data_IF_454657478295
#
_entry.id   IF_454657478295
#
_cell.length_a   1.000
_cell.length_b   1.000
_cell.length_c   1.000
_cell.angle_alpha   90.00
_cell.angle_beta   90.00
_cell.angle_gamma   90.00
#
_symmetry.space_group_name_H-M   'P 1'
#
loop_
_entity.id
_entity.type
_entity.pdbx_description
1 polymer ?
#
# COMPACT_ATOMS: atom_id res chain seq x y z
N UNK A 1 14.97 -33.35 28.03
CA UNK A 1 13.60 -32.92 27.65
C UNK A 1 13.79 -31.81 26.67
N UNK A 2 13.12 -32.41 25.50
CA UNK A 2 12.81 -31.73 24.75
C UNK A 2 11.46 -31.42 24.29
N UNK A 3 11.45 -30.26 24.90
CA UNK A 3 9.62 -29.35 24.26
C UNK A 3 10.07 -29.53 22.79
N UNK A 4 8.88 -30.01 22.25
CA UNK A 4 8.14 -29.90 20.81
C UNK A 4 7.05 -28.92 21.25
N UNK A 5 7.65 -27.45 19.82
CA UNK A 5 6.77 -26.55 19.92
C UNK A 5 5.47 -27.12 19.33
N UNK A 6 3.78 -26.87 19.64
CA UNK A 6 3.01 -27.24 18.97
C UNK A 6 2.90 -26.54 17.57
N UNK A 7 2.70 -27.76 16.84
CA UNK A 7 2.68 -27.80 15.09
C UNK A 7 1.83 -26.30 15.06
N UNK A 8 2.08 -25.75 14.16
CA UNK A 8 1.23 -24.43 13.56
C UNK A 8 0.31 -24.94 12.69
N UNK A 9 -0.81 -25.70 13.14
CA UNK A 9 -2.42 -25.97 12.24
C UNK A 9 -2.62 -25.03 12.34
N UNK A 10 -2.76 -23.74 10.92
CA UNK A 10 -3.56 -23.19 11.07
C UNK A 10 -5.19 -23.70 10.46
N UNK A 11 -5.92 -23.48 11.62
CA UNK A 11 -6.92 -23.65 11.25
C UNK A 11 -7.97 -22.83 10.23
N UNK A 12 -8.72 -23.30 9.52
CA UNK A 12 -8.58 -22.55 7.88
C UNK A 12 -9.78 -22.07 8.31
N UNK A 13 -10.75 -22.40 9.76
CA UNK A 13 -11.90 -21.36 9.66
C UNK A 13 -11.90 -20.21 10.52
N UNK A 14 -11.04 -19.51 11.24
CA UNK A 14 -10.10 -18.89 12.01
C UNK A 14 -10.36 -17.80 11.05
N UNK A 15 -11.22 -16.40 11.58
CA UNK A 15 -11.36 -15.09 11.02
C UNK A 15 -9.38 -14.79 11.15
N UNK A 16 -9.25 -13.91 10.09
CA UNK A 16 -8.09 -13.26 9.84
C UNK A 16 -7.92 -11.96 10.89
N UNK A 17 -7.06 -12.39 11.87
CA UNK A 17 -6.85 -11.14 12.60
C UNK A 17 -5.18 -10.51 12.60
N UNK A 18 -5.54 -9.14 12.76
CA UNK A 18 -4.35 -8.76 12.18
C UNK A 18 -3.38 -8.50 13.24
N UNK A 19 -4.15 -8.74 14.65
CA UNK A 19 -2.98 -9.01 16.49
C UNK A 19 -2.68 -9.72 16.59
N UNK A 20 -2.43 -10.74 15.90
CA UNK A 20 -1.95 -12.53 15.48
C UNK A 20 -0.55 -12.10 14.41
N UNK A 21 0.61 -12.29 15.08
CA UNK A 21 1.69 -12.20 14.90
C UNK A 21 2.06 -13.11 13.34
N UNK A 22 1.23 -14.45 13.44
CA UNK A 22 0.83 -15.52 12.06
C UNK A 22 -0.28 -14.82 10.75
N UNK A 23 -1.03 -13.76 11.42
CA UNK A 23 -1.85 -13.56 10.30
C UNK A 23 -1.43 -13.19 9.02
N UNK A 24 -1.23 -13.20 7.67
CA UNK A 24 -1.24 -13.31 6.74
C UNK A 24 -1.74 -11.88 6.14
N UNK A 25 -3.02 -11.18 7.00
CA UNK A 25 -3.18 -10.00 6.43
C UNK A 25 -2.13 -8.94 6.62
N UNK A 26 -1.16 -8.95 8.08
CA UNK A 26 -0.02 -7.95 8.15
C UNK A 26 0.78 -7.45 6.82
N UNK A 27 1.39 -8.71 6.19
CA UNK A 27 2.24 -8.67 4.82
C UNK A 27 1.41 -7.56 3.77
N UNK A 28 -0.08 -7.85 3.98
CA UNK A 28 -0.74 -7.13 2.98
C UNK A 28 -0.89 -5.43 2.91
N UNK A 29 -1.16 -5.24 4.31
CA UNK A 29 -1.55 -4.36 5.43
C UNK A 29 -0.17 -3.47 5.05
N UNK A 30 1.07 -3.86 5.44
CA UNK A 30 2.47 -3.18 5.38
C UNK A 30 2.35 -2.77 3.83
N UNK A 31 2.31 -3.58 2.93
CA UNK A 31 2.40 -3.63 1.35
C UNK A 31 1.77 -2.21 1.15
N UNK A 32 0.37 -2.27 1.10
CA UNK A 32 -0.81 -1.40 0.98
C UNK A 32 -0.30 0.28 2.28
N UNK A 33 -0.05 0.27 3.24
CA UNK A 33 -0.02 1.38 3.97
C UNK A 33 1.80 1.51 4.26
N UNK A 34 2.70 1.01 3.01
CA UNK A 34 3.67 1.52 3.10
C UNK A 34 3.62 2.78 2.60
N UNK A 35 4.93 3.60 2.78
CA UNK A 35 5.35 4.94 2.20
C UNK A 35 4.65 5.05 0.50
N UNK A 36 5.19 4.49 0.17
CA UNK A 36 5.14 4.22 -1.73
C UNK A 36 3.40 3.68 -2.29
N UNK A 37 3.25 2.40 -1.06
CA UNK A 37 2.34 1.60 -1.38
C UNK A 37 1.10 2.57 -1.82
N UNK A 38 0.58 3.61 -0.46
CA UNK A 38 -0.25 4.00 -0.31
C UNK A 38 -0.30 4.67 -1.34
N UNK A 39 0.85 5.52 -1.73
CA UNK A 39 0.71 7.20 -2.51
C UNK A 39 0.53 6.59 -3.93
N UNK A 40 0.73 5.53 -4.35
CA UNK A 40 0.41 4.67 -5.32
C UNK A 40 -0.96 4.39 -5.34
N UNK A 41 -1.57 3.92 -4.50
CA UNK A 41 -2.78 3.24 -4.85
C UNK A 41 -3.46 4.72 -4.99
N UNK A 42 -3.25 5.94 -4.04
CA UNK A 42 -4.28 6.89 -4.37
C UNK A 42 -4.27 7.31 -5.18
N UNK A 43 -2.83 7.47 -6.13
CA UNK A 43 -2.56 8.33 -7.18
C UNK A 43 -3.66 7.62 -8.85
N UNK A 44 -3.31 6.14 -8.98
CA UNK A 44 -4.07 5.46 -9.35
C UNK A 44 -5.59 5.20 -9.20
N UNK A 45 -6.20 5.59 -8.03
CA UNK A 45 -7.62 5.95 -7.98
C UNK A 45 -8.12 7.09 -9.04
N UNK A 46 -7.53 8.31 -9.68
CA UNK A 46 -7.64 9.25 -10.37
C UNK A 46 -7.98 8.95 -11.84
N UNK A 47 -7.30 7.14 -11.58
CA UNK A 47 -7.82 6.95 -13.40
C UNK A 47 -6.36 5.99 -13.78
N UNK A 48 -6.33 5.29 -14.71
CA UNK A 48 -4.56 4.52 -15.24
C UNK A 48 -3.73 5.49 -15.66
N UNK A 49 -2.70 4.53 -15.42
CA UNK A 49 -1.39 5.59 -15.51
C UNK A 49 -0.16 4.65 -15.94
N UNK A 50 0.42 5.47 -16.78
CA UNK A 50 2.00 4.96 -17.11
C UNK A 50 2.76 5.13 -15.90
N UNK A 51 4.10 3.81 -15.98
CA UNK A 51 5.00 3.88 -15.40
C UNK A 51 5.58 5.51 -14.97
N UNK A 52 5.76 5.68 -15.83
CA UNK A 52 6.98 7.65 -15.92
C UNK A 52 5.67 8.46 -15.40
N UNK A 53 4.43 8.47 -15.47
CA UNK A 53 3.38 9.45 -15.31
C UNK A 53 2.82 8.97 -13.70
N UNK A 54 3.00 7.67 -13.03
CA UNK A 54 3.25 7.51 -11.69
C UNK A 54 4.49 7.63 -10.71
N UNK A 55 4.92 7.80 -11.32
CA UNK A 55 6.51 8.35 -10.71
C UNK A 55 6.63 9.62 -10.62
N UNK A 56 6.19 10.38 -11.36
CA UNK A 56 5.88 12.11 -11.48
C UNK A 56 5.01 12.25 -10.05
N UNK A 57 4.04 11.86 -10.31
CA UNK A 57 3.17 11.80 -9.12
C UNK A 57 3.71 11.41 -7.59
N UNK A 58 4.18 10.63 -7.90
CA UNK A 58 4.91 10.03 -6.49
C UNK A 58 5.94 10.52 -6.28
N UNK A 59 5.94 11.99 -6.02
CA UNK A 59 7.18 12.44 -5.62
C UNK A 59 8.61 12.20 -5.06
N UNK A 60 9.83 12.01 -5.18
CA UNK A 60 10.63 11.54 -4.27
C UNK A 60 10.82 9.95 -4.33
N UNK A 61 10.25 9.42 -5.02
CA UNK A 61 10.47 7.43 -5.34
C UNK A 61 10.94 7.43 -6.25
N UNK A 62 11.97 6.83 -6.27
CA UNK A 62 13.29 5.93 -7.39
C UNK A 62 11.98 4.85 -8.11
N UNK A 63 13.02 4.65 -9.41
CA UNK A 63 12.17 3.70 -10.21
C UNK A 63 12.71 2.46 -9.57
N UNK A 64 13.74 2.00 -8.82
CA UNK A 64 13.67 1.10 -7.87
C UNK A 64 12.34 0.45 -7.00
N UNK A 65 12.71 1.33 -5.92
CA UNK A 65 11.80 1.51 -5.25
C UNK A 65 9.53 1.42 -5.59
N UNK A 66 9.52 2.63 -6.92
CA UNK A 66 7.99 2.46 -7.32
C UNK A 66 7.55 0.72 -8.41
N UNK A 67 9.16 0.56 -8.98
CA UNK A 67 8.71 -0.94 -9.20
C UNK A 67 8.96 -2.12 -8.19
N UNK A 68 9.30 -2.16 -7.26
CA UNK A 68 8.98 -2.88 -5.80
C UNK A 68 7.80 -3.04 -5.60
N UNK A 69 7.59 -1.44 -5.22
CA UNK A 69 5.89 -1.20 -4.75
C UNK A 69 4.90 -1.53 -5.83
N UNK A 70 5.14 -1.77 -7.19
CA UNK A 70 3.74 -1.63 -8.28
C UNK A 70 3.84 -3.65 -7.96
N UNK A 71 5.11 -4.19 -8.58
CA UNK A 71 5.11 -6.07 -7.58
C UNK A 71 4.10 -6.18 -6.63
N UNK A 72 4.92 -5.72 -5.56
CA UNK A 72 4.05 -5.98 -4.27
C UNK A 72 2.30 -5.89 -4.38
N UNK A 73 1.70 -4.95 -4.69
CA UNK A 73 1.01 -4.74 -4.92
C UNK A 73 -0.24 -5.17 -5.90
N UNK A 74 0.62 -5.81 -7.22
CA UNK A 74 0.43 -6.95 -8.45
C UNK A 74 -0.17 -7.71 -7.68
N UNK A 75 1.34 -8.44 -6.79
CA UNK A 75 1.11 -9.55 -5.92
C UNK A 75 0.19 -9.84 -5.36
N UNK A 76 -0.80 -8.77 -4.40
CA UNK A 76 -1.58 -8.95 -3.52
C UNK A 76 -3.13 -8.35 -3.75
N UNK A 77 -3.10 -8.29 -5.02
CA UNK A 77 -4.41 -7.97 -6.24
C UNK A 77 -4.68 -6.87 -5.64
N UNK A 78 -4.07 -5.53 -5.77
CA UNK A 78 -4.77 -4.19 -5.82
C UNK A 78 -4.41 -3.68 -7.01
N UNK A 79 -3.33 -3.88 -7.61
CA UNK A 79 -3.06 -2.87 -8.94
C UNK A 79 -2.95 -4.61 -10.37
N UNK A 80 -3.56 -3.78 -11.66
CA UNK A 80 -3.48 -4.51 -12.38
C UNK A 80 -2.07 -3.52 -13.31
N UNK A 81 -1.32 -4.75 -14.04
CA UNK A 81 -0.59 -4.05 -15.16
C UNK A 81 -1.12 -4.75 -16.40
N UNK A 82 -1.27 -3.82 -17.24
CA UNK A 82 -1.68 -4.53 -18.66
C UNK A 82 -0.67 -3.77 -19.77
N UNK A 83 -0.22 -5.02 -20.68
CA UNK A 83 0.78 -4.44 -21.34
C UNK A 83 -0.33 -3.64 -22.89
N UNK A 84 -0.42 -2.89 -23.31
CA UNK A 84 -1.16 -2.43 -24.27
C UNK A 84 -0.24 -2.64 -25.61
N UNK A 85 -0.76 -2.97 -27.12
CA UNK A 85 -0.16 -3.32 -27.60
C UNK A 85 -0.74 -2.12 -28.81
N UNK A 86 0.17 -1.28 -28.90
CA UNK A 86 0.21 -0.13 -29.42
C UNK A 86 1.52 0.13 -30.04
N UNK A 87 2.23 1.55 -31.34
CA UNK A 87 3.16 1.50 -31.22
C UNK A 87 3.61 2.91 -31.01
N UNK A 88 4.45 2.86 -30.19
CA UNK A 88 5.06 2.15 -29.48
C UNK A 88 4.45 1.24 -28.22
N UNK A 89 4.86 0.29 -27.78
CA UNK A 89 3.91 -0.33 -27.06
C UNK A 89 4.21 0.06 -25.72
N UNK A 90 3.36 0.23 -24.85
CA UNK A 90 2.96 0.66 -23.74
C UNK A 90 2.38 0.08 -22.32
N UNK A 91 2.63 0.10 -20.94
CA UNK A 91 2.42 -0.18 -19.55
C UNK A 91 1.70 0.40 -18.96
N UNK A 92 0.35 0.10 -18.71
CA UNK A 92 -0.28 0.97 -17.79
C UNK A 92 -0.52 0.52 -16.34
N UNK A 93 -0.77 0.87 -15.44
CA UNK A 93 -1.27 0.70 -14.17
C UNK A 93 -2.69 0.92 -14.00
N UNK A 94 -3.57 -0.04 -13.33
CA UNK A 94 -4.78 0.19 -13.08
C UNK A 94 -4.92 -0.08 -11.31
N UNK A 95 -6.20 0.50 -10.90
CA UNK A 95 -6.51 -0.48 -9.72
C UNK A 95 -7.39 -1.76 -10.24
N UNK A 96 -7.55 -2.72 -9.01
CA UNK A 96 -8.64 -3.63 -9.00
C UNK A 96 -10.09 -3.23 -8.22
N UNK A 97 -10.98 -3.37 -8.25
CA UNK A 97 -12.05 -3.12 -7.68
C UNK A 97 -11.49 -3.46 -5.91
N UNK A 98 -10.90 -4.25 -5.40
CA UNK A 98 -9.99 -4.72 -3.93
C UNK A 98 -9.30 -3.04 -3.84
N UNK A 99 -8.62 -3.00 -4.82
CA UNK A 99 -7.87 -1.61 -4.76
C UNK A 99 -8.14 0.09 -4.51
N UNK A 100 -9.31 -0.29 -5.82
CA UNK A 100 -10.26 0.78 -5.90
C UNK A 100 -11.09 1.11 -3.91
N UNK A 101 -11.14 0.17 -3.53
CA UNK A 101 -11.72 0.25 -1.65
C UNK A 101 -10.91 0.19 -1.17
N UNK A 102 -9.50 -0.04 -1.01
CA UNK A 102 -8.72 -0.12 -0.25
C UNK A 102 -8.00 2.14 -0.43
N UNK A 103 -7.61 2.28 -1.67
CA UNK A 103 -7.29 3.55 -2.11
C UNK A 103 -8.31 4.44 -1.73
N UNK A 104 -10.03 4.18 -1.33
CA UNK A 104 -10.92 5.47 -0.81
C UNK A 104 -10.88 5.44 0.56
N UNK A 105 -10.42 3.94 1.11
CA UNK A 105 -9.87 4.37 2.67
C UNK A 105 -8.55 5.11 2.92
N UNK A 106 -7.68 4.69 1.94
CA UNK A 106 -6.53 5.10 2.27
C UNK A 106 -6.84 6.82 2.24
N UNK A 107 -7.12 7.41 1.06
CA UNK A 107 -7.10 8.49 0.31
C UNK A 107 -8.31 9.28 1.80
N UNK A 108 -9.02 8.68 2.45
CA UNK A 108 -9.79 9.71 3.58
C UNK A 108 -8.43 9.29 5.00
N UNK A 109 -7.91 8.29 5.40
CA UNK A 109 -6.82 8.83 6.17
C UNK A 109 -5.91 9.90 5.42
N UNK A 110 -5.48 10.21 4.37
CA UNK A 110 -4.60 11.23 4.48
C UNK A 110 -5.35 12.38 4.68
N UNK A 111 -7.06 12.68 3.83
CA UNK A 111 -7.69 13.90 4.02
C UNK A 111 -7.74 14.14 5.57
N UNK A 112 -7.75 13.16 6.48
CA UNK A 112 -8.06 13.32 8.20
C UNK A 112 -6.50 14.27 8.47
N UNK A 113 -5.21 13.25 7.72
CA UNK A 113 -3.85 13.84 8.65
C UNK A 113 -3.76 15.07 7.74
N UNK A 114 -3.74 15.15 6.80
CA UNK A 114 -3.81 16.71 6.45
C UNK A 114 -4.66 17.60 7.41
N UNK A 115 -5.64 17.41 7.41
CA UNK A 115 -6.53 18.19 8.14
C UNK A 115 -5.90 18.95 9.58
N UNK A 116 -5.23 17.87 9.79
CA UNK A 116 -4.95 18.21 11.44
C UNK A 116 -3.63 18.24 11.56
N UNK A 117 -2.79 18.50 10.41
CA UNK A 117 -1.20 18.73 10.33
C UNK A 117 -0.83 19.91 11.63
N UNK A 118 -1.39 21.05 11.34
CA UNK A 118 -1.02 21.84 12.81
C UNK A 118 -1.08 21.35 14.09
N UNK A 119 -1.96 20.76 14.31
CA UNK A 119 -2.33 19.91 15.46
C UNK A 119 -0.86 19.18 16.09
N UNK A 120 -0.75 18.36 14.84
CA UNK A 120 0.55 17.02 14.60
C UNK A 120 2.09 17.97 14.67
N UNK A 121 2.31 19.02 14.28
CA UNK A 121 3.16 19.81 14.13
C UNK A 121 3.37 20.64 15.65
N UNK A 122 2.17 21.12 16.32
CA UNK A 122 2.16 21.36 17.96
C UNK A 122 2.98 20.45 18.70
N UNK A 123 2.03 19.24 18.38
CA UNK A 123 2.61 17.95 19.33
C UNK A 123 3.96 17.68 19.74
N UNK A 124 4.20 17.78 18.00
CA UNK A 124 6.04 17.56 18.03
C UNK A 124 6.58 18.53 18.43
N UNK A 125 6.54 20.15 18.43
CA UNK A 125 7.29 21.12 18.69
C UNK A 125 7.24 20.85 21.05
N UNK A 126 5.78 20.18 21.05
CA UNK A 126 5.45 20.48 22.46
C UNK A 126 6.58 19.09 23.19
N UNK A 127 6.67 18.15 22.61
CA UNK A 127 7.65 17.00 22.81
C UNK A 127 9.37 17.60 22.80
N UNK A 128 9.15 17.90 21.63
CA UNK A 128 10.95 18.58 21.18
C UNK A 128 11.38 19.31 22.50
N UNK A 129 10.43 19.78 23.18
CA UNK A 129 10.57 21.25 24.23
C UNK A 129 10.70 20.07 25.37
N UNK A 130 10.48 19.11 25.55
CA UNK A 130 11.16 18.15 27.15
C UNK A 130 12.02 17.87 27.23
#
# INVERSE_FOLDING_TARGET
MTASLPSDDVDPTLEPDVFSRACASRGVLQDATSRWGLLALVALREGELRFSALRRRVDGVSERMLSSTLQSLERDGFVVREVLQAIPPRVEYSLTDLGADVAERLEGLIELVEGHLPDVEQAREAYDAR
#
